data_IF_688725496090
#
_entry.id   IF_688725496090
#
_cell.length_a   1.000
_cell.length_b   1.000
_cell.length_c   1.000
_cell.angle_alpha   90.00
_cell.angle_beta   90.00
_cell.angle_gamma   90.00
#
_symmetry.space_group_name_H-M   'P 1'
#
loop_
_entity.id
_entity.type
_entity.pdbx_description
1 polymer ?
#
# COMPACT_ATOMS: atom_id res chain seq x y z
N UNK A 1 -6.16 8.00 2.29
CA UNK A 1 -5.46 8.66 1.16
C UNK A 1 -5.35 9.78 0.94
N UNK A 2 -4.12 10.22 0.13
CA UNK A 2 -4.18 11.63 0.18
C UNK A 2 -3.28 11.52 -1.15
N UNK A 3 -4.00 12.72 -2.39
CA UNK A 3 -3.91 12.34 -3.62
C UNK A 3 -3.43 10.70 -4.18
N UNK A 4 -2.38 10.88 -4.54
CA UNK A 4 -1.94 9.44 -5.15
C UNK A 4 -0.96 8.10 -4.44
N UNK A 5 -0.96 8.73 -2.87
CA UNK A 5 -0.77 8.32 -1.97
C UNK A 5 -1.72 7.55 -0.42
N UNK A 6 -1.65 6.38 -0.16
CA UNK A 6 -2.30 5.80 0.41
C UNK A 6 -1.37 5.82 1.73
N UNK A 7 -1.55 5.94 2.87
CA UNK A 7 -1.17 5.67 4.17
C UNK A 7 -1.76 4.34 4.88
N UNK A 8 -1.08 3.41 5.10
CA UNK A 8 -1.89 2.20 5.48
C UNK A 8 -1.02 1.84 6.90
N UNK A 9 -2.26 1.71 7.76
CA UNK A 9 -1.80 1.30 9.49
C UNK A 9 -2.01 0.03 9.42
N UNK A 10 -1.20 -0.99 10.23
CA UNK A 10 -0.31 -2.19 10.46
C UNK A 10 -0.43 -2.47 11.81
N UNK A 11 -0.28 -3.70 12.22
CA UNK A 11 0.04 -4.12 13.58
C UNK A 11 1.72 -4.10 13.95
N UNK A 12 2.21 -3.84 14.76
CA UNK A 12 3.65 -3.36 15.03
C UNK A 12 4.74 -4.54 14.13
N UNK A 13 5.05 -4.45 13.25
CA UNK A 13 6.13 -4.93 12.79
C UNK A 13 5.64 -5.57 11.73
N UNK A 14 4.59 -5.38 11.14
CA UNK A 14 3.72 -5.82 10.09
C UNK A 14 4.15 -5.37 8.85
N UNK A 15 4.42 -3.88 8.58
CA UNK A 15 4.48 -3.24 7.77
C UNK A 15 5.47 -3.55 6.48
N UNK A 16 6.74 -3.64 6.92
CA UNK A 16 7.68 -3.95 6.41
C UNK A 16 7.25 -5.42 5.24
N UNK A 17 6.58 -6.79 5.93
CA UNK A 17 6.17 -7.83 5.46
C UNK A 17 5.16 -7.27 4.25
N UNK A 18 3.97 -6.67 4.62
CA UNK A 18 3.30 -6.12 3.39
C UNK A 18 3.75 -5.40 2.51
N UNK A 19 4.46 -4.43 2.73
CA UNK A 19 5.50 -3.61 1.49
C UNK A 19 6.11 -4.57 0.42
N UNK A 20 6.57 -5.76 1.30
CA UNK A 20 7.45 -6.81 0.55
C UNK A 20 6.32 -7.49 -0.33
N UNK A 21 5.39 -7.57 0.23
CA UNK A 21 4.38 -8.25 -0.54
C UNK A 21 3.92 -7.78 -2.07
N UNK A 22 3.52 -6.33 -1.45
CA UNK A 22 2.96 -5.27 -2.65
C UNK A 22 4.28 -5.29 -3.83
N UNK A 23 5.25 -4.93 -3.31
CA UNK A 23 6.87 -4.95 -4.30
C UNK A 23 6.92 -6.29 -5.14
N UNK A 24 6.36 -7.60 -4.59
CA UNK A 24 6.70 -8.86 -5.44
C UNK A 24 5.62 -8.94 -6.12
N UNK A 25 4.29 -8.42 -6.12
CA UNK A 25 3.12 -8.32 -6.71
C UNK A 25 2.93 -8.02 -8.00
N UNK A 26 4.57 -6.48 -8.36
CA UNK A 26 4.24 -5.71 -9.36
C UNK A 26 2.84 -5.03 -9.84
N UNK A 27 2.12 -4.56 -9.02
CA UNK A 27 0.57 -4.37 -9.42
C UNK A 27 1.10 -2.91 -10.19
N UNK A 28 0.41 -2.99 -11.27
CA UNK A 28 0.82 -1.84 -12.20
C UNK A 28 0.43 -0.01 -11.74
N UNK A 29 -0.45 -0.18 -10.70
CA UNK A 29 -0.93 1.18 -10.15
C UNK A 29 0.00 1.69 -9.31
N UNK A 30 1.23 1.00 -8.67
CA UNK A 30 1.93 1.17 -7.37
C UNK A 30 3.10 1.18 -7.88
N UNK A 31 3.66 2.56 -7.61
CA UNK A 31 5.11 2.98 -7.88
C UNK A 31 6.30 2.95 -7.14
N UNK A 32 5.81 2.58 -5.63
CA UNK A 32 6.73 1.76 -4.51
C UNK A 32 6.29 1.94 -3.35
N UNK A 33 6.64 1.50 -2.41
CA UNK A 33 6.19 1.71 -0.73
C UNK A 33 7.25 2.01 0.17
N UNK A 34 6.89 2.50 1.47
CA UNK A 34 8.44 2.81 2.16
C UNK A 34 7.70 2.18 3.32
N UNK A 35 7.96 1.86 4.38
CA UNK A 35 7.45 0.94 5.51
C UNK A 35 8.22 1.26 6.63
N UNK A 36 7.60 1.84 7.96
CA UNK A 36 8.15 1.84 8.82
C UNK A 36 8.17 0.70 9.90
N UNK A 37 7.51 1.02 11.09
CA UNK A 37 7.04 -0.41 12.25
C UNK A 37 5.75 -0.93 11.64
N UNK A 38 5.01 0.17 12.17
CA UNK A 38 3.28 0.12 12.01
C UNK A 38 2.59 0.51 10.74
N UNK A 39 3.70 1.55 9.85
CA UNK A 39 3.26 2.82 9.18
C UNK A 39 3.82 2.09 7.64
N UNK A 40 2.77 1.56 6.61
CA UNK A 40 3.41 1.90 5.39
C UNK A 40 2.85 3.20 4.25
N UNK A 41 3.63 3.58 3.58
CA UNK A 41 3.52 4.64 2.38
C UNK A 41 2.92 3.76 0.91
N UNK A 42 2.37 3.91 0.45
CA UNK A 42 1.73 3.69 -0.72
C UNK A 42 2.10 4.21 -1.85
N UNK A 43 3.07 4.57 -2.46
CA UNK A 43 3.09 5.44 -3.61
C UNK A 43 2.40 5.42 -4.98
N UNK A 44 1.40 5.86 -5.52
CA UNK A 44 0.61 4.99 -6.46
C UNK A 44 0.31 6.27 -7.72
N UNK A 45 0.19 5.87 -8.94
CA UNK A 45 0.62 6.31 -10.03
C UNK A 45 -0.75 7.72 -10.58
N UNK A 46 -1.18 7.49 -9.90
CA UNK A 46 -2.16 8.83 -9.51
C UNK A 46 -3.56 8.94 -8.49
N UNK A 47 -4.26 9.45 -8.08
CA UNK A 47 -5.73 9.04 -7.15
C UNK A 47 -6.22 8.18 -7.54
N UNK A 48 -6.63 8.50 -8.71
CA UNK A 48 -7.82 6.60 -9.32
C UNK A 48 -6.68 5.59 -9.11
N UNK A 49 -5.81 5.18 -9.23
CA UNK A 49 -5.06 4.31 -8.94
C UNK A 49 -5.03 4.25 -7.27
N UNK A 50 -4.69 4.98 -6.67
CA UNK A 50 -4.41 4.83 -5.13
C UNK A 50 -6.04 4.34 -4.83
N UNK A 51 -6.87 4.67 -5.02
CA UNK A 51 -8.49 3.79 -4.66
C UNK A 51 -8.98 2.86 -5.16
N UNK A 52 -7.83 2.65 -6.26
CA UNK A 52 -8.12 1.11 -7.00
C UNK A 52 -6.98 0.47 -5.66
N UNK A 53 -5.91 0.23 -5.39
CA UNK A 53 -5.25 -0.14 -4.55
C UNK A 53 -5.83 -0.07 -3.11
N UNK A 54 -6.45 0.46 -3.11
CA UNK A 54 -7.11 0.97 -1.44
C UNK A 54 -8.13 -0.29 -1.35
N UNK A 55 -8.49 -0.49 -2.38
CA UNK A 55 -10.38 -1.48 -2.87
C UNK A 55 -9.77 -2.76 -2.76
N UNK A 56 -8.34 -3.04 -3.62
CA UNK A 56 -8.06 -4.29 -3.35
C UNK A 56 -7.51 -4.62 -2.27
N UNK A 57 -6.80 -4.06 -1.28
CA UNK A 57 -6.39 -4.34 -0.34
C UNK A 57 -7.12 -4.79 0.91
N UNK A 58 -8.08 -3.62 0.75
CA UNK A 58 -9.41 -4.36 2.03
C UNK A 58 -10.21 -5.54 1.38
N UNK A 59 -10.09 -5.94 0.23
CA UNK A 59 -10.52 -7.40 0.07
C UNK A 59 -9.40 -8.04 0.60
N UNK A 60 -8.15 -8.01 0.12
CA UNK A 60 -7.32 -9.11 0.72
C UNK A 60 -7.56 -9.21 2.58
N UNK A 61 -7.73 -8.03 2.93
CA UNK A 61 -7.79 -8.44 4.62
C UNK A 61 -8.80 -8.79 5.22
N UNK A 62 -9.73 -9.47 3.97
CA UNK A 62 -11.22 -9.88 5.05
C UNK A 62 -11.04 -11.65 4.90
#
# INVERSE_FOLDING_TARGET
ESGSMLVILAVPGAAHAIAAALDRAHWQDVVGTIAGDDTLFVACTDQKAARRVRKRLLRLGQ
#
